data_IF_184228800268
#
_entry.id   IF_184228800268
#
_cell.length_a   1.000
_cell.length_b   1.000
_cell.length_c   1.000
_cell.angle_alpha   90.00
_cell.angle_beta   90.00
_cell.angle_gamma   90.00
#
_symmetry.space_group_name_H-M   'P 1'
#
loop_
_entity.id
_entity.type
_entity.pdbx_description
1 polymer ?
#
# COMPACT_ATOMS: atom_id res chain seq x y z
N UNK A 1 20.33 -2.89 -3.82
CA UNK A 1 18.54 -3.60 -3.49
C UNK A 1 18.76 -3.51 -1.70
N UNK A 2 19.46 -3.92 -1.61
CA UNK A 2 19.13 -4.10 0.18
C UNK A 2 19.05 -3.11 1.15
N UNK A 3 20.11 -1.89 0.79
CA UNK A 3 19.62 -0.41 1.47
C UNK A 3 18.39 -0.13 0.96
N UNK A 4 17.78 -0.06 -0.11
CA UNK A 4 16.49 0.33 -0.14
C UNK A 4 15.30 -0.31 0.66
N UNK A 5 15.99 -2.12 0.62
CA UNK A 5 14.59 -2.23 1.47
C UNK A 5 15.14 -2.18 2.98
N UNK A 6 16.16 -2.13 3.78
CA UNK A 6 16.24 -1.50 4.69
C UNK A 6 15.94 -0.24 5.19
N UNK A 7 16.13 0.70 4.06
CA UNK A 7 15.02 2.11 4.37
C UNK A 7 13.73 2.20 4.48
N UNK A 8 13.24 1.26 3.52
CA UNK A 8 11.54 1.02 3.76
C UNK A 8 11.03 0.52 5.29
N UNK A 9 11.86 -0.54 5.44
CA UNK A 9 11.95 -0.94 6.57
C UNK A 9 11.81 -0.62 8.15
N UNK A 10 12.93 0.90 7.92
CA UNK A 10 13.28 1.39 8.18
C UNK A 10 11.93 2.38 9.36
N UNK A 11 10.77 2.35 8.37
CA UNK A 11 9.62 2.96 8.62
C UNK A 11 8.60 2.53 9.45
N UNK A 12 8.72 1.38 9.99
CA UNK A 12 7.95 0.30 11.41
C UNK A 12 8.76 -0.18 12.02
N UNK A 13 8.31 -0.76 12.75
CA UNK A 13 8.63 -1.22 14.01
C UNK A 13 7.73 -3.30 13.83
N UNK A 14 9.02 -4.49 12.91
CA UNK A 14 8.22 -5.64 12.91
C UNK A 14 7.84 -5.89 13.82
N UNK A 15 8.01 -5.54 15.24
CA UNK A 15 7.44 -6.50 16.71
C UNK A 15 6.02 -6.10 16.69
N UNK A 16 6.12 -4.74 15.87
CA UNK A 16 4.02 -4.63 16.22
C UNK A 16 3.22 -5.11 15.14
N UNK A 17 3.81 -5.87 14.41
CA UNK A 17 2.92 -6.65 13.04
C UNK A 17 2.36 -7.61 13.89
N UNK A 18 0.85 -7.66 13.57
CA UNK A 18 0.23 -8.53 14.17
C UNK A 18 -0.50 -9.47 12.71
N UNK A 19 -0.36 -11.29 12.93
CA UNK A 19 -1.11 -11.47 11.63
C UNK A 19 -1.92 -10.86 10.86
N UNK A 20 -1.16 -10.68 9.17
CA UNK A 20 -2.00 -9.97 8.69
C UNK A 20 -1.84 -10.92 6.97
N UNK A 21 -3.14 -11.09 6.23
CA UNK A 21 -2.65 -11.18 5.11
C UNK A 21 -3.08 -10.52 4.23
N UNK A 22 -2.25 -9.84 3.49
CA UNK A 22 -2.29 -8.87 2.55
C UNK A 22 -2.00 -9.38 1.00
N UNK A 23 -3.18 -8.65 0.02
CA UNK A 23 -2.93 -8.65 -1.47
C UNK A 23 -2.22 -8.18 -2.14
N UNK A 24 -1.44 -8.15 -3.08
CA UNK A 24 -0.31 -7.49 -3.87
C UNK A 24 -0.41 -7.64 -4.85
N UNK A 25 -1.60 -6.79 -5.87
CA UNK A 25 -1.47 -6.40 -7.14
C UNK A 25 0.08 -5.83 -8.26
N UNK A 26 0.88 -7.00 -8.64
CA UNK A 26 1.98 -5.44 -9.02
C UNK A 26 1.76 -5.53 -10.44
N UNK A 27 0.18 -5.88 -10.72
CA UNK A 27 0.16 -5.50 -12.42
C UNK A 27 0.72 -5.89 -13.64
N UNK A 28 2.05 -6.76 -13.60
CA UNK A 28 3.11 -7.30 -14.59
C UNK A 28 4.42 -6.14 -14.72
N UNK A 29 3.69 -4.72 -13.80
CA UNK A 29 4.87 -3.91 -13.41
C UNK A 29 6.18 -4.53 -13.09
N UNK A 30 6.72 -3.29 -12.19
CA UNK A 30 8.07 -3.35 -11.63
C UNK A 30 7.88 -3.22 -9.93
N UNK A 31 6.65 -3.36 -9.67
CA UNK A 31 6.68 -2.97 -8.19
C UNK A 31 6.74 -5.08 -7.27
N UNK A 32 6.81 -5.64 -8.14
CA UNK A 32 6.54 -7.06 -7.86
C UNK A 32 7.96 -7.97 -6.85
N UNK A 33 9.71 -7.58 -7.88
CA UNK A 33 10.76 -7.86 -7.55
C UNK A 33 10.88 -7.14 -5.90
N UNK A 34 10.45 -6.06 -5.96
CA UNK A 34 10.62 -5.01 -4.83
C UNK A 34 9.41 -6.09 -3.50
N UNK A 35 8.34 -6.52 -3.88
CA UNK A 35 7.44 -7.18 -3.10
C UNK A 35 7.84 -8.47 -2.56
N UNK A 36 8.66 -9.03 -3.59
CA UNK A 36 9.84 -10.31 -3.13
C UNK A 36 10.87 -10.22 -2.24
N UNK A 37 11.20 -9.21 -2.21
CA UNK A 37 12.30 -8.70 -1.13
C UNK A 37 11.95 -8.17 0.29
N UNK A 38 10.71 -7.63 0.11
CA UNK A 38 10.33 -6.93 1.32
C UNK A 38 9.73 -8.66 2.14
N UNK A 39 8.95 -9.50 1.17
CA UNK A 39 8.51 -10.77 1.83
C UNK A 39 9.59 -11.42 2.37
N UNK A 40 10.61 -11.65 1.67
CA UNK A 40 11.68 -12.34 1.91
C UNK A 40 12.55 -11.93 3.26
N UNK A 41 12.55 -10.10 3.38
CA UNK A 41 13.26 -9.90 4.84
C UNK A 41 12.09 -10.34 5.80
N UNK A 42 11.08 -9.71 5.69
CA UNK A 42 9.83 -10.26 6.85
C UNK A 42 9.64 -11.16 7.40
N UNK A 43 9.78 -12.50 6.41
CA UNK A 43 10.02 -13.37 6.66
C UNK A 43 11.13 -14.29 7.63
N UNK A 44 12.42 -13.47 7.26
CA UNK A 44 13.50 -13.37 8.15
C UNK A 44 13.67 -12.91 9.26
N UNK A 45 12.70 -12.01 10.06
CA UNK A 45 12.58 -11.51 10.82
C UNK A 45 11.60 -12.31 11.57
N UNK A 46 10.72 -12.98 11.21
CA UNK A 46 9.90 -14.08 11.87
C UNK A 46 8.10 -13.05 11.75
N UNK A 47 8.30 -12.20 10.96
CA UNK A 47 7.19 -11.32 10.64
C UNK A 47 5.68 -12.17 10.33
N UNK A 48 4.76 -12.03 11.39
CA UNK A 48 3.46 -12.74 10.90
C UNK A 48 2.89 -12.38 9.42
N UNK A 49 3.42 -11.91 8.37
CA UNK A 49 2.81 -11.62 7.14
C UNK A 49 2.45 -12.56 6.09
N UNK A 50 1.42 -12.91 5.61
CA UNK A 50 1.12 -13.17 4.36
C UNK A 50 1.06 -12.49 3.07
N UNK A 51 1.86 -12.33 2.52
CA UNK A 51 1.54 -12.34 0.99
C UNK A 51 0.67 -13.17 0.11
N UNK A 52 -0.14 -12.51 -0.62
CA UNK A 52 -1.27 -13.42 -1.93
C UNK A 52 -0.92 -12.47 -2.87
N UNK A 53 0.50 -12.73 -3.41
CA UNK A 53 0.63 -12.08 -4.86
C UNK A 53 0.11 -12.29 -5.86
N UNK A 54 -0.42 -11.13 -6.85
CA UNK A 54 -1.55 -11.38 -7.98
C UNK A 54 -0.32 -10.58 -9.18
N UNK A 55 -0.35 -11.15 -10.32
CA UNK A 55 0.29 -10.28 -11.59
C UNK A 55 1.39 -9.93 -10.95
N UNK A 56 2.39 -10.66 -10.14
CA UNK A 56 3.52 -10.13 -9.71
C UNK A 56 5.06 -10.26 -10.59
N UNK A 57 4.96 -11.19 -11.76
CA UNK A 57 6.15 -11.29 -12.68
C UNK A 57 5.81 -10.18 -13.84
N UNK A 58 7.30 -9.47 -13.64
CA UNK A 58 7.57 -8.12 -14.29
C UNK A 58 7.26 -8.88 -16.13
N UNK A 59 6.42 -8.03 -16.90
CA UNK A 59 6.02 -8.55 -18.01
C UNK A 59 5.68 -7.17 -19.01
N UNK A 60 6.06 -6.54 -19.86
CA UNK A 60 6.24 -5.43 -20.30
C UNK A 60 5.15 -5.78 -21.78
N UNK A 61 4.37 -6.38 -21.89
CA UNK A 61 3.57 -7.15 -22.92
C UNK A 61 2.19 -7.05 -22.35
N UNK A 62 2.15 -6.50 -20.85
CA UNK A 62 1.16 -6.25 -20.22
C UNK A 62 0.04 -7.29 -20.57
N UNK A 63 -0.05 -8.89 -19.90
CA UNK A 63 -1.03 -9.85 -20.68
C UNK A 63 -2.45 -9.80 -19.60
N UNK A 64 -2.55 -9.02 -18.71
CA UNK A 64 -3.57 -8.44 -17.83
C UNK A 64 -3.89 -7.74 -18.07
N UNK A 65 -3.52 -6.52 -19.27
CA UNK A 65 -3.95 -5.19 -19.31
C UNK A 65 -2.73 -3.95 -18.23
N UNK A 66 -2.39 -2.92 -19.21
CA UNK A 66 -1.42 -1.77 -18.45
C UNK A 66 -1.87 -1.67 -17.11
N UNK A 67 -1.40 -1.83 -15.95
CA UNK A 67 -1.49 -1.41 -14.64
C UNK A 67 -1.77 -0.01 -14.47
N UNK A 68 -3.19 0.46 -14.39
CA UNK A 68 -3.94 1.62 -14.11
C UNK A 68 -4.82 1.29 -13.20
N UNK A 69 -4.94 1.17 -11.35
CA UNK A 69 -5.72 0.91 -10.66
C UNK A 69 -6.57 1.72 -10.61
N UNK A 70 -6.47 3.32 -10.93
CA UNK A 70 -7.67 4.44 -11.33
C UNK A 70 -8.64 3.80 -12.17
N UNK A 71 -8.42 3.10 -12.97
CA UNK A 71 -9.56 2.59 -14.03
C UNK A 71 -10.33 1.39 -12.93
N UNK A 72 -11.35 1.72 -12.94
CA UNK A 72 -12.21 0.63 -12.73
C UNK A 72 -12.54 -0.88 -13.04
N UNK A 73 -12.18 -1.60 -13.99
CA UNK A 73 -11.63 -2.20 -14.98
C UNK A 73 -10.48 -3.08 -14.64
N UNK A 74 -9.28 -2.22 -14.26
CA UNK A 74 -8.37 -3.01 -13.76
C UNK A 74 -8.10 -3.06 -11.75
N UNK A 75 -9.11 -2.48 -11.26
CA UNK A 75 -9.42 -3.09 -9.81
C UNK A 75 -9.72 -4.26 -9.25
N UNK A 76 -10.69 -5.03 -10.08
CA UNK A 76 -11.75 -6.36 -10.01
C UNK A 76 -10.43 -7.34 -9.92
N UNK A 77 -9.90 -8.12 -10.27
CA UNK A 77 -8.27 -8.60 -9.47
C UNK A 77 -8.18 -8.82 -8.78
N UNK A 78 -7.73 -7.41 -8.12
CA UNK A 78 -7.13 -7.06 -6.74
C UNK A 78 -8.90 -7.21 -5.73
N UNK A 79 -9.92 -6.79 -6.04
CA UNK A 79 -10.67 -6.69 -5.63
C UNK A 79 -11.29 -8.45 -5.47
N UNK A 80 -11.10 -9.55 -6.35
CA UNK A 80 -11.95 -10.97 -6.54
C UNK A 80 -10.92 -11.46 -5.21
N UNK A 81 -9.43 -11.05 -5.56
CA UNK A 81 -8.76 -11.92 -4.98
C UNK A 81 -8.70 -11.58 -3.02
N UNK A 82 -8.66 -10.35 -2.59
CA UNK A 82 -9.02 -10.16 -1.16
C UNK A 82 -10.28 -10.82 -0.39
N UNK A 83 -11.44 -10.98 -1.23
CA UNK A 83 -12.47 -11.22 -1.12
C UNK A 83 -12.15 -13.11 -1.25
N UNK A 84 -11.36 -13.53 -2.22
CA UNK A 84 -11.49 -15.11 -2.48
C UNK A 84 -10.73 -15.82 -1.12
N UNK A 85 -9.56 -14.64 -1.00
CA UNK A 85 -8.66 -15.26 0.13
C UNK A 85 -8.73 -14.73 1.56
N UNK A 86 -9.65 -14.00 1.60
CA UNK A 86 -10.29 -13.44 2.95
C UNK A 86 -9.31 -12.56 3.75
N UNK A 87 -8.73 -11.67 2.80
CA UNK A 87 -7.41 -10.98 2.72
C UNK A 87 -7.95 -9.71 3.87
N UNK A 88 -7.11 -9.44 4.77
CA UNK A 88 -6.85 -8.33 5.63
C UNK A 88 -7.36 -6.78 4.51
N UNK A 89 -6.40 -7.08 3.33
CA UNK A 89 -6.32 -5.32 2.35
C UNK A 89 -6.08 -5.87 1.65
N UNK A 90 -6.38 -5.16 0.40
CA UNK A 90 -5.29 -5.27 -0.89
C UNK A 90 -4.46 -4.07 -1.45
N UNK A 91 -3.53 -4.13 -1.79
CA UNK A 91 -2.64 -3.10 -2.38
C UNK A 91 -2.18 -3.32 -4.03
N UNK A 92 -2.79 -2.08 -4.97
CA UNK A 92 -2.75 -2.84 -6.13
C UNK A 92 -1.14 -1.28 -6.54
N UNK A 93 -0.47 -1.21 -7.36
CA UNK A 93 0.59 -0.42 -8.04
C UNK A 93 0.25 0.02 -9.41
N UNK A 94 0.90 0.76 -10.27
CA UNK A 94 0.84 1.03 -11.62
C UNK A 94 2.25 0.61 -11.97
N UNK A 95 2.39 0.97 -13.35
CA UNK A 95 3.41 0.05 -13.85
C UNK A 95 4.96 0.40 -12.87
N UNK A 96 5.71 1.63 -12.63
CA UNK A 96 6.81 2.18 -12.37
C UNK A 96 6.06 2.32 -10.80
N UNK A 97 5.60 2.31 -10.31
CA UNK A 97 5.06 1.72 -8.91
C UNK A 97 5.55 2.70 -7.67
N UNK A 98 5.01 4.27 -8.35
CA UNK A 98 5.03 5.11 -7.63
C UNK A 98 3.99 5.86 -6.68
N UNK A 99 2.80 5.45 -7.68
CA UNK A 99 1.77 4.92 -6.54
C UNK A 99 0.84 4.06 -6.53
N UNK A 100 0.39 3.98 -5.47
CA UNK A 100 -0.14 2.55 -4.85
C UNK A 100 -1.65 3.44 -4.32
N UNK A 101 -2.19 1.83 -4.66
CA UNK A 101 -3.88 1.76 -4.42
C UNK A 101 -4.62 1.09 -3.54
N UNK A 102 -5.42 1.37 -2.40
CA UNK A 102 -5.42 0.33 -1.39
C UNK A 102 -7.36 -0.06 -1.43
N UNK A 103 -7.85 -1.12 -0.94
CA UNK A 103 -8.61 -2.31 -0.85
C UNK A 103 -8.88 -2.56 0.57
N UNK A 104 -9.99 -2.27 1.11
CA UNK A 104 -10.31 -3.12 2.29
C UNK A 104 -10.90 -4.67 2.06
N UNK A 105 -10.82 -5.04 3.30
CA UNK A 105 -10.99 -6.22 3.52
C UNK A 105 -12.45 -7.03 3.00
N UNK A 106 -13.52 -5.84 2.56
CA UNK A 106 -14.70 -6.29 1.61
C UNK A 106 -14.45 -6.01 0.10
N UNK A 107 -12.87 -6.35 -0.29
CA UNK A 107 -12.51 -5.52 -1.82
C UNK A 107 -12.77 -4.02 -2.46
N UNK A 108 -13.42 -3.03 -1.43
CA UNK A 108 -13.49 -1.74 -1.54
C UNK A 108 -12.53 -0.80 -2.20
N UNK A 109 -12.49 -0.44 -2.92
CA UNK A 109 -11.41 0.73 -3.15
C UNK A 109 -11.39 1.98 -2.29
N UNK A 110 -10.61 2.10 -2.24
CA UNK A 110 -10.29 3.66 -1.16
C UNK A 110 -9.91 4.73 -1.76
N UNK A 111 -10.78 5.56 -1.77
CA UNK A 111 -10.59 6.86 -2.37
C UNK A 111 -9.36 7.61 -1.92
N UNK A 112 -8.33 7.90 -2.77
CA UNK A 112 -7.27 8.45 -2.44
C UNK A 112 -7.42 9.59 -1.75
N UNK A 113 -8.01 10.49 -1.85
CA UNK A 113 -8.13 11.64 -0.57
C UNK A 113 -8.17 11.13 1.02
N UNK A 114 -8.60 10.36 1.43
CA UNK A 114 -8.83 9.32 2.44
C UNK A 114 -6.97 8.99 3.25
N UNK A 115 -6.51 8.29 2.19
CA UNK A 115 -5.37 8.16 2.24
C UNK A 115 -4.59 8.94 2.87
N UNK A 116 -4.46 10.11 2.25
CA UNK A 116 -3.69 11.68 2.84
C UNK A 116 -3.43 11.93 4.42
N UNK A 117 -4.71 11.41 4.95
CA UNK A 117 -4.90 11.64 6.49
C UNK A 117 -4.62 10.63 7.46
N UNK A 118 -5.39 9.24 6.76
CA UNK A 118 -4.46 8.34 7.36
C UNK A 118 -2.99 8.36 7.60
N UNK A 119 -2.16 8.67 6.27
CA UNK A 119 -0.66 8.45 6.48
C UNK A 119 -0.68 9.89 7.41
N UNK A 120 -0.73 10.55 7.06
CA UNK A 120 -0.52 12.08 8.04
C UNK A 120 -0.87 11.50 9.43
N UNK A 121 -1.58 11.12 9.74
CA UNK A 121 -2.05 10.85 11.07
C UNK A 121 -0.10 9.52 11.72
N UNK A 122 -0.27 8.69 10.98
CA UNK A 122 0.74 7.75 10.79
C UNK A 122 2.31 8.51 11.10
N UNK A 123 2.08 9.00 10.26
CA UNK A 123 3.73 10.47 10.65
C UNK A 123 3.77 11.48 11.65
N UNK A 124 2.64 11.56 11.75
CA UNK A 124 2.32 12.60 13.19
C UNK A 124 2.75 11.55 14.54
N UNK A 125 2.30 10.49 14.68
CA UNK A 125 2.39 9.48 15.87
C UNK A 125 3.76 9.65 15.80
N UNK A 126 4.81 9.15 14.80
CA UNK A 126 6.62 9.27 14.63
C UNK A 126 7.01 10.58 14.96
N UNK A 127 6.67 11.59 14.70
CA UNK A 127 7.01 12.91 14.51
C UNK A 127 6.27 14.07 15.05
N UNK A 128 5.64 13.83 16.26
CA UNK A 128 4.46 15.53 16.87
C UNK A 128 4.56 16.68 16.78
N UNK A 129 3.51 17.27 16.15
CA UNK A 129 3.72 18.26 15.42
C UNK A 129 4.50 18.69 14.40
N UNK A 130 4.92 17.92 13.22
CA UNK A 130 5.15 17.71 11.97
C UNK A 130 4.40 18.78 10.98
N UNK A 131 4.60 19.45 10.18
CA UNK A 131 3.78 19.79 9.45
C UNK A 131 3.59 18.79 8.04
N UNK A 132 2.25 18.89 7.64
CA UNK A 132 1.78 18.02 6.55
C UNK A 132 1.62 18.73 5.35
N UNK A 133 2.48 18.49 4.17
CA UNK A 133 1.85 19.25 2.69
C UNK A 133 0.72 18.67 1.95
N UNK A 134 -0.62 19.11 1.80
CA UNK A 134 -1.60 18.96 0.86
C UNK A 134 -2.00 20.09 -0.14
N UNK A 135 -2.09 18.86 -1.10
CA UNK A 135 -2.86 20.04 -2.52
C UNK A 135 -4.55 20.59 -2.22
N UNK A 136 -4.42 21.21 -2.97
CA UNK A 136 -5.99 22.02 -2.53
C UNK A 136 -7.34 21.81 -3.48
N UNK A 137 -7.23 20.35 -3.95
CA UNK A 137 -8.28 19.90 -4.80
C UNK A 137 -9.62 19.51 -3.74
N UNK A 138 -9.17 18.64 -2.31
CA UNK A 138 -9.94 18.17 -1.46
C UNK A 138 -9.31 18.20 -0.25
N UNK A 139 -9.89 18.72 0.69
CA UNK A 139 -8.74 19.53 2.37
C UNK A 139 -9.37 18.94 3.68
N UNK A 140 -10.93 19.01 3.51
CA UNK A 140 -11.40 19.41 4.91
C UNK A 140 -11.27 17.91 5.63
N UNK A 141 -10.63 16.72 5.07
CA UNK A 141 -10.52 15.43 5.99
C UNK A 141 -9.24 15.87 6.20
N UNK A 142 -7.92 15.95 5.33
CA UNK A 142 -7.01 16.13 5.76
C UNK A 142 -6.71 16.84 7.16
N UNK A 143 -7.27 18.61 6.40
CA UNK A 143 -7.20 19.14 7.72
C UNK A 143 -7.43 19.41 8.83
N UNK A 144 -8.66 18.40 9.42
CA UNK A 144 -9.46 18.05 10.65
C UNK A 144 -8.92 16.76 10.92
N UNK A 145 -7.71 15.69 10.50
CA UNK A 145 -7.41 14.73 11.00
C UNK A 145 -6.10 14.87 11.47
N UNK A 146 -5.09 16.16 10.25
CA UNK A 146 -4.01 16.58 10.66
C UNK A 146 -3.64 17.20 12.30
N UNK A 147 -4.85 18.16 12.30
CA UNK A 147 -5.28 19.53 13.64
C UNK A 147 -5.59 18.14 14.28
N UNK A 148 -6.26 17.37 14.26
CA UNK A 148 -6.81 16.19 15.61
C UNK A 148 -5.48 15.35 16.13
N UNK A 149 -4.36 14.89 14.98
CA UNK A 149 -3.09 14.50 15.47
C UNK A 149 -2.48 15.48 16.13
N UNK A 150 -2.38 16.61 16.34
CA UNK A 150 -1.72 17.68 16.28
C UNK A 150 -0.49 18.36 15.64
N UNK A 151 -0.56 17.98 14.46
CA UNK A 151 -0.19 18.68 13.28
C UNK A 151 0.02 19.95 12.96
N UNK A 152 0.53 20.17 12.20
CA UNK A 152 0.12 21.31 11.04
C UNK A 152 0.05 21.65 9.40
#
# INVERSE_FOLDING_TARGET
RDAYIDHLLGYISVSNLTPLKLVVNSGNGAAGPVIDAIEARLKALGAPVEFIKIHNTPDGTFPNGIPNPLLPECRDDTRKAVIEHGADMGIAFDGDFDRCFLFDEKGQFIEGYYIVGLLAEAFLEKHPGAKIIHDPRLTWNTEAVVTAAGGT
#
